data_IF_179680481789
#
_entry.id   IF_179680481789
#
_cell.length_a   1.000
_cell.length_b   1.000
_cell.length_c   1.000
_cell.angle_alpha   90.00
_cell.angle_beta   90.00
_cell.angle_gamma   90.00
#
_symmetry.space_group_name_H-M   'P 1'
#
loop_
_entity.id
_entity.type
_entity.pdbx_description
1 polymer ?
#
# COMPACT_ATOMS: atom_id res chain seq x y z
N UNK A 1 24.95 -0.64 -9.73
CA UNK A 1 24.02 -1.53 -10.29
C UNK A 1 24.73 -2.85 -11.83
N UNK A 2 24.62 -4.00 -11.12
CA UNK A 2 25.74 -4.64 -12.23
C UNK A 2 25.13 -5.11 -13.44
N UNK A 3 25.71 -5.65 -14.03
CA UNK A 3 25.47 -6.16 -15.47
C UNK A 3 24.32 -7.10 -15.54
N UNK A 4 24.21 -7.89 -14.50
CA UNK A 4 22.90 -8.96 -14.39
C UNK A 4 21.74 -7.72 -14.29
N UNK A 5 21.42 -7.28 -13.11
CA UNK A 5 20.11 -6.62 -12.97
C UNK A 5 20.00 -5.01 -14.32
N UNK A 6 20.90 -4.61 -14.81
CA UNK A 6 20.75 -3.97 -16.26
C UNK A 6 20.17 -4.81 -17.08
N UNK A 7 20.39 -6.10 -17.69
CA UNK A 7 19.68 -7.25 -18.41
C UNK A 7 18.30 -7.51 -17.54
N UNK A 8 18.19 -7.81 -16.59
CA UNK A 8 17.01 -7.62 -16.23
C UNK A 8 15.55 -6.60 -16.45
N UNK A 9 16.45 -5.60 -16.07
CA UNK A 9 15.23 -4.33 -16.28
C UNK A 9 15.56 -3.85 -17.77
N UNK A 10 16.32 -4.25 -18.76
CA UNK A 10 15.71 -4.20 -19.76
C UNK A 10 14.43 -4.68 -20.12
N UNK A 11 14.96 -6.34 -19.94
CA UNK A 11 13.73 -7.48 -20.29
C UNK A 11 12.51 -7.35 -19.35
N UNK A 12 12.61 -6.86 -18.55
CA UNK A 12 11.32 -6.34 -17.70
C UNK A 12 10.77 -4.88 -18.65
N UNK A 13 11.83 -4.04 -19.21
CA UNK A 13 10.67 -3.18 -20.29
C UNK A 13 10.32 -3.13 -21.47
N UNK A 14 10.96 -4.62 -22.23
CA UNK A 14 10.35 -5.02 -23.23
C UNK A 14 8.83 -5.96 -22.93
N UNK A 15 9.36 -6.53 -22.14
CA UNK A 15 7.83 -6.75 -21.09
C UNK A 15 6.28 -6.13 -20.88
N UNK A 16 6.84 -4.51 -20.61
CA UNK A 16 5.87 -3.90 -20.75
C UNK A 16 5.31 -2.90 -21.48
N UNK A 17 6.53 -3.11 -23.07
CA UNK A 17 6.67 -2.62 -24.17
C UNK A 17 5.41 -3.55 -25.18
N UNK A 18 5.81 -4.98 -24.55
CA UNK A 18 5.06 -6.33 -25.23
C UNK A 18 3.51 -6.71 -24.79
N UNK A 19 3.49 -5.53 -23.86
CA UNK A 19 1.71 -6.07 -22.73
C UNK A 19 0.85 -5.59 -23.63
N UNK A 20 -0.21 -6.28 -24.16
CA UNK A 20 -1.63 -5.66 -24.43
C UNK A 20 -2.26 -4.65 -23.65
N UNK A 21 -3.00 -4.12 -24.15
CA UNK A 21 -3.48 -2.48 -23.34
C UNK A 21 -4.39 -2.97 -22.63
N UNK A 22 -4.69 -2.60 -21.22
CA UNK A 22 -4.82 -3.24 -19.75
C UNK A 22 -4.84 -4.61 -19.80
N UNK A 23 -3.65 -4.60 -19.76
CA UNK A 23 -3.45 -6.23 -19.10
C UNK A 23 -2.26 -6.37 -18.47
N UNK A 24 -1.57 -4.75 -17.76
CA UNK A 24 -0.94 -5.09 -16.85
C UNK A 24 -1.44 -4.42 -15.60
N UNK A 25 -1.14 -5.65 -14.54
CA UNK A 25 -1.60 -4.76 -13.34
C UNK A 25 0.04 -5.00 -12.38
N UNK A 26 -0.09 -3.97 -11.58
CA UNK A 26 1.09 -3.62 -10.39
C UNK A 26 0.12 -3.99 -9.25
N UNK A 27 0.81 -4.68 -7.97
CA UNK A 27 0.70 -5.09 -6.48
C UNK A 27 1.90 -4.24 -5.75
N UNK A 28 1.27 -3.31 -5.01
CA UNK A 28 2.59 -2.85 -4.65
C UNK A 28 2.57 -3.07 -2.91
N UNK A 29 3.40 -2.71 -1.63
CA UNK A 29 3.73 -2.45 -0.55
C UNK A 29 4.95 -1.53 0.06
N UNK A 30 4.76 -0.97 0.90
CA UNK A 30 5.12 -0.70 1.86
C UNK A 30 6.90 0.06 1.01
N UNK A 31 7.82 -0.61 0.75
CA UNK A 31 8.82 -0.84 -0.10
C UNK A 31 8.63 0.54 -1.61
N UNK A 32 7.27 0.36 -1.46
CA UNK A 32 7.57 1.35 -2.93
C UNK A 32 7.21 2.62 -2.50
N UNK A 33 7.19 3.02 -1.10
CA UNK A 33 7.22 4.71 -0.35
C UNK A 33 8.47 4.87 -0.10
N UNK A 34 9.45 4.33 0.40
CA UNK A 34 10.43 4.33 0.85
C UNK A 34 10.70 5.36 0.38
N UNK A 35 11.25 5.39 -1.18
CA UNK A 35 11.68 6.32 -1.73
C UNK A 35 10.79 7.92 -1.89
N UNK A 36 9.69 8.00 -1.01
CA UNK A 36 9.48 8.90 -0.61
C UNK A 36 9.20 9.54 0.87
N UNK A 37 10.05 8.98 1.15
CA UNK A 37 10.58 9.15 3.13
C UNK A 37 10.07 8.03 3.83
N UNK A 38 8.48 7.75 3.70
CA UNK A 38 8.08 6.40 4.11
C UNK A 38 9.06 5.56 4.55
N UNK A 39 8.96 4.74 5.53
CA UNK A 39 9.62 3.89 6.39
C UNK A 39 8.60 2.98 6.12
N UNK A 40 9.13 1.42 5.34
CA UNK A 40 8.49 0.49 5.47
C UNK A 40 8.22 -0.05 6.71
N UNK A 41 7.63 -1.39 6.89
CA UNK A 41 7.67 -2.37 8.27
C UNK A 41 8.52 -2.71 8.90
N UNK A 42 8.63 -3.58 7.93
CA UNK A 42 10.11 -4.81 8.31
C UNK A 42 11.38 -4.43 7.99
N UNK A 43 12.00 -3.55 7.06
CA UNK A 43 13.46 -3.32 7.28
C UNK A 43 14.32 -3.06 8.38
N UNK A 44 15.48 -3.12 8.43
CA UNK A 44 16.15 -2.75 9.71
C UNK A 44 15.61 -0.95 10.08
N UNK A 45 15.91 -0.30 9.39
CA UNK A 45 15.18 0.97 9.44
C UNK A 45 13.75 1.12 9.89
N UNK A 46 12.98 -0.21 9.50
CA UNK A 46 11.27 0.44 9.21
C UNK A 46 10.65 0.25 10.68
N UNK A 47 9.59 0.34 10.75
CA UNK A 47 8.58 0.78 11.56
C UNK A 47 8.79 -0.22 13.02
N UNK A 48 8.75 -1.50 12.90
CA UNK A 48 9.23 -2.82 13.37
C UNK A 48 10.16 -2.82 14.19
N UNK A 49 11.47 -2.03 13.59
CA UNK A 49 12.23 -2.07 13.94
C UNK A 49 12.50 -0.86 15.37
N UNK A 50 11.81 -0.25 15.45
CA UNK A 50 12.04 0.66 15.93
C UNK A 50 11.32 0.41 17.76
N UNK A 51 11.48 0.97 18.88
CA UNK A 51 10.99 0.94 20.15
C UNK A 51 10.04 1.12 20.93
N UNK A 52 9.00 0.42 20.86
CA UNK A 52 7.43 1.06 21.09
C UNK A 52 7.04 0.66 23.00
N UNK A 53 5.84 0.93 23.25
CA UNK A 53 5.50 0.06 24.73
C UNK A 53 5.20 -0.73 24.09
N UNK A 54 4.29 -1.23 22.93
CA UNK A 54 3.66 -2.56 22.63
C UNK A 54 4.52 -2.99 21.58
N UNK A 55 4.35 -4.22 21.18
CA UNK A 55 5.18 -4.62 19.82
C UNK A 55 3.76 -4.05 18.57
N UNK A 56 4.38 -3.31 17.66
CA UNK A 56 3.77 -2.24 16.79
C UNK A 56 2.68 -2.93 15.94
N UNK A 57 2.92 -4.04 15.64
CA UNK A 57 1.49 -5.28 15.52
C UNK A 57 0.21 -5.02 16.03
N UNK A 58 0.67 -5.02 17.42
CA UNK A 58 -0.84 -5.21 18.27
C UNK A 58 -0.69 -3.57 18.60
N UNK A 59 -0.36 -2.19 18.22
CA UNK A 59 -0.29 -0.98 18.63
C UNK A 59 -1.65 -0.81 16.92
N UNK A 60 -1.64 -1.51 16.36
CA UNK A 60 -2.54 -1.74 15.02
C UNK A 60 -3.54 -2.26 14.39
N UNK A 61 -3.87 -3.07 15.79
CA UNK A 61 -4.57 -4.13 15.77
C UNK A 61 -6.38 -3.69 16.32
N UNK A 62 -7.15 -4.02 15.85
CA UNK A 62 -8.23 -3.52 16.21
C UNK A 62 -8.92 -3.85 17.59
N UNK A 63 -8.44 -5.28 18.37
CA UNK A 63 -8.49 -4.85 19.82
C UNK A 63 -7.60 -4.12 20.62
N UNK A 64 -6.55 -3.53 20.33
CA UNK A 64 -5.84 -2.82 21.15
C UNK A 64 -6.45 -1.08 20.54
N UNK A 65 -6.85 -0.68 19.35
CA UNK A 65 -7.50 0.35 19.44
C UNK A 65 -8.99 0.46 19.97
N UNK A 66 -9.85 -0.57 20.18
CA UNK A 66 -10.66 -0.76 20.80
C UNK A 66 -10.46 -0.66 22.37
N UNK A 67 -9.52 -1.05 23.17
CA UNK A 67 -9.43 -0.60 24.56
C UNK A 67 -8.75 0.22 25.11
N UNK A 68 -7.39 0.68 23.68
CA UNK A 68 -6.76 1.98 24.28
C UNK A 68 -6.88 3.02 23.24
N UNK A 69 -7.75 3.30 22.63
CA UNK A 69 -8.20 4.15 21.57
C UNK A 69 -7.19 5.85 21.76
N UNK A 70 -6.86 6.20 22.91
CA UNK A 70 -6.12 7.09 22.60
C UNK A 70 -4.51 6.97 22.73
N UNK A 71 -3.89 6.21 23.03
CA UNK A 71 -2.65 5.49 22.75
C UNK A 71 -2.17 4.89 21.40
N UNK A 72 -3.30 4.28 20.88
CA UNK A 72 -3.29 4.16 19.10
C UNK A 72 -3.60 5.39 18.45
N UNK A 73 -4.28 6.31 18.52
CA UNK A 73 -4.25 7.80 18.27
C UNK A 73 -3.13 8.59 18.22
N UNK A 74 -2.53 8.18 19.38
CA UNK A 74 -1.03 9.30 19.58
C UNK A 74 0.26 8.21 18.72
N UNK A 75 0.05 7.17 18.73
CA UNK A 75 1.36 6.14 17.52
C UNK A 75 0.72 6.32 16.36
N UNK A 76 -0.80 6.14 15.68
CA UNK A 76 -0.88 6.32 14.29
C UNK A 76 -0.60 8.13 13.73
N UNK A 77 -1.14 9.00 14.71
CA UNK A 77 -0.72 10.18 13.98
C UNK A 77 0.97 10.54 13.90
N UNK A 78 1.42 9.74 14.82
CA UNK A 78 3.22 10.09 15.17
C UNK A 78 4.02 9.37 13.82
N UNK A 79 3.22 8.31 13.72
CA UNK A 79 4.14 6.96 12.88
C UNK A 79 3.09 6.65 11.67
N UNK A 80 2.05 6.63 11.38
CA UNK A 80 1.21 6.22 10.12
C UNK A 80 0.93 7.34 9.34
N UNK A 81 1.25 8.83 9.65
CA UNK A 81 0.57 9.72 8.56
C UNK A 81 1.87 10.14 8.24
N UNK A 82 2.04 10.31 7.01
CA UNK A 82 3.10 11.09 6.23
C UNK A 82 2.59 11.52 4.83
N UNK A 83 1.37 12.82 5.32
CA UNK A 83 0.75 13.69 4.61
C UNK A 83 1.55 14.95 3.93
N UNK A 84 2.73 14.84 3.82
CA UNK A 84 3.89 15.98 3.41
C UNK A 84 4.52 14.89 2.42
N UNK A 85 4.13 13.56 2.00
CA UNK A 85 4.99 12.92 1.04
C UNK A 85 4.70 13.39 -0.30
N UNK A 86 5.84 13.10 -1.12
CA UNK A 86 5.58 13.34 -2.39
C UNK A 86 5.83 11.80 -3.42
N UNK A 87 4.81 11.66 -4.37
CA UNK A 87 5.30 10.66 -5.05
C UNK A 87 6.29 10.52 -6.00
N UNK A 88 7.70 9.38 -5.95
CA UNK A 88 8.78 9.42 -6.53
C UNK A 88 8.14 8.85 -7.63
N UNK A 89 9.60 8.23 -8.42
CA UNK A 89 9.48 7.86 -9.86
C UNK A 89 8.78 6.83 -10.03
N UNK A 90 8.61 5.70 -8.97
CA UNK A 90 7.33 4.47 -10.08
C UNK A 90 6.21 4.95 -8.97
N UNK A 91 5.67 5.54 -8.27
CA UNK A 91 4.42 5.96 -8.41
C UNK A 91 4.09 7.08 -9.88
N UNK A 92 4.37 7.91 -10.18
CA UNK A 92 4.42 8.67 -11.35
C UNK A 92 4.27 7.98 -12.65
N UNK A 93 5.43 6.67 -13.02
CA UNK A 93 5.81 5.85 -14.30
C UNK A 93 4.53 4.74 -14.35
N UNK A 94 3.77 4.71 -12.98
CA UNK A 94 2.65 3.78 -13.13
C UNK A 94 1.38 4.63 -13.36
N UNK A 95 1.35 5.99 -13.07
CA UNK A 95 -0.14 6.60 -13.72
C UNK A 95 0.36 7.17 -15.00
N UNK A 96 1.73 7.41 -15.56
CA UNK A 96 1.77 7.54 -16.98
C UNK A 96 1.33 6.38 -17.60
N UNK A 97 1.85 4.90 -17.23
CA UNK A 97 1.38 3.53 -17.86
C UNK A 97 0.06 3.71 -17.63
N UNK A 98 -0.63 3.93 -16.82
CA UNK A 98 -1.80 3.67 -16.47
C UNK A 98 -3.08 4.71 -17.91
N UNK A 99 -2.26 6.09 -17.75
CA UNK A 99 -3.06 6.77 -18.99
C UNK A 99 -2.60 6.81 -20.79
N UNK A 100 -1.32 6.16 -20.44
CA UNK A 100 -0.81 4.98 -22.05
C UNK A 100 -2.06 4.16 -22.51
N UNK A 101 -2.70 3.52 -21.34
CA UNK A 101 -4.03 2.60 -21.30
C UNK A 101 -3.17 1.05 -21.57
N UNK A 102 -1.52 0.77 -21.11
CA UNK A 102 -0.68 -0.06 -20.64
C UNK A 102 -1.52 -0.87 -19.37
N UNK A 103 -1.32 -0.07 -18.07
CA UNK A 103 -1.83 -0.63 -16.94
C UNK A 103 -3.37 -0.41 -16.56
N UNK A 104 -3.84 -1.77 -16.19
CA UNK A 104 -5.30 -1.26 -15.94
C UNK A 104 -5.44 -1.45 -14.53
N UNK A 105 -4.75 -1.69 -13.64
CA UNK A 105 -4.90 -1.36 -12.73
C UNK A 105 -3.65 -1.17 -11.00
N UNK A 106 -3.73 -0.52 -10.25
CA UNK A 106 -2.77 -0.06 -9.02
C UNK A 106 -3.70 -1.21 -8.42
N UNK A 107 -3.11 -2.67 -7.87
CA UNK A 107 -3.53 -3.01 -6.36
C UNK A 107 -2.31 -2.58 -5.13
N UNK A 108 -3.09 -1.91 -4.01
CA UNK A 108 -2.06 -1.71 -3.06
C UNK A 108 -2.19 -1.85 -1.73
N UNK A 109 -1.32 -2.53 -1.04
CA UNK A 109 -0.99 -2.51 0.50
C UNK A 109 -1.22 -1.39 1.23
N UNK A 110 -0.56 0.07 0.95
CA UNK A 110 -0.57 0.85 0.98
C UNK A 110 -1.44 1.83 1.44
N UNK A 111 -1.37 2.86 2.55
CA UNK A 111 -2.78 3.55 2.52
C UNK A 111 -2.21 5.38 2.84
N UNK A 112 -1.05 4.93 2.35
CA UNK A 112 -0.39 7.03 2.21
C UNK A 112 -1.36 7.61 0.75
N UNK A 113 -2.13 7.25 -0.13
CA UNK A 113 -2.29 7.80 -1.12
C UNK A 113 -1.61 8.58 -2.06
N UNK A 114 -0.13 7.99 -2.34
CA UNK A 114 0.32 8.57 -3.11
C UNK A 114 0.21 8.01 -4.62
N UNK A 115 -0.27 6.67 -4.79
CA UNK A 115 -0.58 6.44 -6.08
C UNK A 115 -1.71 7.63 -6.98
N UNK A 116 -2.77 7.72 -5.89
CA UNK A 116 -3.33 8.73 -6.43
C UNK A 116 -3.09 10.15 -6.69
N UNK A 117 -2.16 10.62 -5.45
CA UNK A 117 -1.74 11.92 -5.58
C UNK A 117 -0.27 11.96 -6.85
N UNK A 118 0.17 10.88 -7.31
CA UNK A 118 0.91 10.61 -8.77
C UNK A 118 0.03 10.91 -10.21
N UNK A 119 -1.53 10.71 -9.97
CA UNK A 119 -2.31 10.69 -11.00
C UNK A 119 -2.77 9.45 -11.53
N UNK A 120 -2.50 8.48 -10.84
CA UNK A 120 -3.32 7.09 -10.87
C UNK A 120 -4.77 6.68 -10.36
N UNK A 121 -5.43 7.10 -11.33
CA UNK A 121 -6.94 6.62 -11.30
C UNK A 121 -7.57 5.64 -10.79
N UNK A 122 -7.01 4.47 -11.23
CA UNK A 122 -7.63 2.73 -10.67
C UNK A 122 -6.69 2.42 -9.74
N UNK A 123 -6.97 2.88 -8.39
CA UNK A 123 -6.26 2.33 -7.07
C UNK A 123 -6.82 1.25 -6.91
N UNK A 124 -6.61 0.18 -6.37
CA UNK A 124 -7.39 -0.68 -5.37
C UNK A 124 -6.84 -0.93 -4.25
N UNK A 125 -7.73 0.15 -2.77
CA UNK A 125 -6.63 -0.10 -1.68
C UNK A 125 -6.63 -1.38 -0.58
N UNK A 126 -6.36 -2.01 -0.70
CA UNK A 126 -6.84 -3.51 0.40
C UNK A 126 -6.78 -3.31 1.56
N UNK A 127 -5.64 -1.74 2.21
CA UNK A 127 -5.93 -2.02 3.56
C UNK A 127 -6.36 -0.32 3.93
N UNK A 128 -7.30 0.13 3.01
CA UNK A 128 -7.83 1.17 2.81
C UNK A 128 -7.19 2.76 2.73
N UNK A 129 -7.29 4.15 3.40
CA UNK A 129 -6.33 5.42 3.37
C UNK A 129 -6.82 5.49 4.15
N UNK A 130 -5.26 6.39 4.89
CA UNK A 130 -5.25 7.46 6.07
C UNK A 130 -6.21 8.92 5.87
N UNK A 131 -6.49 8.90 4.50
CA UNK A 131 -6.71 10.48 3.83
C UNK A 131 -8.41 10.39 4.06
N UNK A 132 -8.91 8.67 4.18
CA UNK A 132 -10.63 8.44 4.93
C UNK A 132 -10.54 8.40 5.86
N UNK A 133 -11.76 8.67 6.76
CA UNK A 133 -12.11 8.33 8.30
C UNK A 133 -13.74 8.74 8.38
N UNK A 134 -14.22 7.65 9.13
CA UNK A 134 -15.65 7.55 9.44
C UNK A 134 -15.59 7.44 10.81
N UNK A 135 -16.91 8.32 11.07
CA UNK A 135 -17.32 7.77 12.74
C UNK A 135 -18.22 6.31 12.70
N UNK A 136 -17.79 5.92 13.94
CA UNK A 136 -18.01 4.03 14.04
C UNK A 136 -19.16 4.62 14.25
N UNK A 137 -20.19 5.54 14.84
CA UNK A 137 -21.69 4.73 15.35
C UNK A 137 -22.54 4.97 14.04
N UNK A 138 -22.47 6.61 13.45
CA UNK A 138 -23.31 7.01 12.41
C UNK A 138 -22.55 7.46 10.96
N UNK A 139 -21.84 6.60 11.27
CA UNK A 139 -20.81 6.74 9.84
C UNK A 139 -20.51 7.79 8.55
N UNK A 140 -20.48 8.89 9.67
CA UNK A 140 -20.49 10.38 9.39
C UNK A 140 -18.74 9.89 8.52
N UNK A 141 -18.34 10.88 7.60
CA UNK A 141 -17.36 10.80 6.68
C UNK A 141 -16.46 12.13 7.03
N UNK A 142 -15.30 11.79 7.36
CA UNK A 142 -14.04 12.98 7.90
C UNK A 142 -13.47 12.88 6.85
N UNK A 143 -12.44 14.33 5.87
CA UNK A 143 -11.21 13.94 5.74
C UNK A 143 -10.05 13.93 6.89
N UNK A 144 -8.66 13.90 6.58
CA UNK A 144 -8.01 13.99 7.47
C UNK A 144 -7.31 15.00 8.34
N UNK A 145 -7.67 16.37 7.66
CA UNK A 145 -7.08 17.26 8.87
C UNK A 145 -8.77 17.89 9.63
N UNK A 146 -9.66 16.67 9.57
CA UNK A 146 -10.51 17.41 10.10
C UNK A 146 -10.17 16.07 11.45
N UNK A 147 -10.08 14.61 10.86
CA UNK A 147 -9.98 13.91 11.86
C UNK A 147 -8.74 14.16 12.90
N UNK A 148 -7.61 15.07 12.50
CA UNK A 148 -6.64 15.99 13.34
C UNK A 148 -7.33 16.78 13.77
N UNK A 149 -8.05 17.80 13.45
CA UNK A 149 -8.50 18.56 14.34
C UNK A 149 -9.18 18.42 15.51
N UNK A 150 -10.78 17.31 15.29
CA UNK A 150 -11.59 16.44 16.27
C UNK A 150 -9.97 15.84 17.39
N UNK A 151 -9.39 15.14 16.85
CA UNK A 151 -8.03 14.59 17.83
C UNK A 151 -7.44 16.00 18.75
N UNK A 152 -7.17 16.82 18.14
CA UNK A 152 -6.24 17.72 18.69
C UNK A 152 -6.89 18.85 19.99
N UNK A 153 -8.87 18.87 19.11
CA UNK A 153 -9.32 19.59 20.14
C UNK A 153 -10.06 18.34 21.59
N UNK A 154 -9.84 17.25 21.84
CA UNK A 154 -9.94 16.21 22.48
C UNK A 154 -8.85 16.27 23.64
N UNK A 155 -9.83 16.56 24.66
CA UNK A 155 -8.67 16.83 25.89
C UNK A 155 -7.82 15.05 26.28
N UNK A 156 -8.80 13.81 25.59
CA UNK A 156 -7.91 12.56 25.79
C UNK A 156 -6.97 12.68 24.21
N UNK A 157 -7.17 13.19 23.37
CA UNK A 157 -6.65 12.75 22.13
C UNK A 157 -7.48 11.99 21.00
N UNK A 158 -8.54 11.59 21.25
CA UNK A 158 -9.28 10.58 20.39
C UNK A 158 -10.92 11.34 19.77
N UNK A 159 -10.36 11.64 18.75
CA UNK A 159 -11.34 12.25 17.62
C UNK A 159 -12.94 11.91 18.06
N UNK A 160 -13.67 12.70 18.63
CA UNK A 160 -14.89 12.57 18.47
C UNK A 160 -15.82 13.23 17.41
N UNK A 161 -16.82 12.21 17.12
CA UNK A 161 -17.60 12.62 16.05
C UNK A 161 -18.64 14.11 16.27
N UNK A 162 -18.75 15.24 15.89
CA UNK A 162 -19.51 16.12 16.62
C UNK A 162 -21.36 16.16 16.78
N UNK A 163 -21.71 14.91 15.48
CA UNK A 163 -22.91 14.77 14.99
C UNK A 163 -23.85 14.09 16.65
N UNK A 164 -22.94 12.91 17.08
CA UNK A 164 -23.34 11.84 17.70
C UNK A 164 -22.43 11.22 19.24
N UNK A 165 -20.85 11.87 18.85
CA UNK A 165 -20.08 11.67 19.95
C UNK A 165 -19.54 10.72 19.95
N UNK A 166 -19.46 9.41 18.92
CA UNK A 166 -19.00 8.32 18.57
C UNK A 166 -17.23 8.89 18.16
N UNK A 167 -16.66 7.32 18.45
CA UNK A 167 -15.05 7.29 17.36
C UNK A 167 -15.13 7.91 15.94
N UNK A 168 -14.34 8.82 15.87
CA UNK A 168 -14.01 8.97 13.95
C UNK A 168 -12.74 8.31 13.95
N UNK A 169 -13.02 6.83 13.23
CA UNK A 169 -12.26 5.51 12.83
C UNK A 169 -11.09 6.04 11.54
N UNK A 170 -9.85 5.91 11.21
CA UNK A 170 -9.46 5.91 9.96
C UNK A 170 -9.82 4.94 9.03
N UNK A 171 -10.06 4.88 7.72
CA UNK A 171 -10.50 3.80 7.06
C UNK A 171 -9.38 3.41 6.73
N UNK A 172 -8.23 2.73 7.66
CA UNK A 172 -7.23 2.02 7.70
C UNK A 172 -8.02 0.26 7.98
N UNK A 173 -7.94 -0.66 7.34
CA UNK A 173 -7.81 -2.26 8.05
C UNK A 173 -6.78 -2.53 9.20
N UNK A 174 -7.27 -2.00 10.10
CA UNK A 174 -6.40 -2.82 11.52
C UNK A 174 -6.03 -4.72 11.66
N UNK A 175 -5.11 -4.80 12.05
CA UNK A 175 -5.25 -6.65 12.36
C UNK A 175 -5.92 -6.70 12.81
N UNK A 176 -6.88 -8.15 12.48
CA UNK A 176 -7.99 -8.59 13.04
C UNK A 176 -9.06 -8.36 12.35
N UNK A 177 -8.92 -7.30 11.32
CA UNK A 177 -10.14 -6.58 10.58
C UNK A 177 -9.87 -7.46 9.44
N UNK A 178 -11.03 -7.44 8.68
CA UNK A 178 -11.00 -8.27 7.18
C UNK A 178 -10.94 -7.24 6.19
N UNK A 179 -10.76 -7.46 5.04
CA UNK A 179 -10.35 -6.43 4.05
C UNK A 179 -11.85 -6.31 3.54
N UNK A 180 -12.33 -5.02 2.78
CA UNK A 180 -13.44 -5.11 1.61
C UNK A 180 -13.48 -6.02 0.78
N UNK A 181 -15.00 -6.46 0.67
CA UNK A 181 -14.84 -7.66 -0.73
C UNK A 181 -14.76 -7.52 -1.70
N UNK A 182 -15.55 -5.72 -1.56
CA UNK A 182 -15.45 -5.32 -3.18
C UNK A 182 -14.19 -4.81 -3.55
N UNK A 183 -13.55 -4.64 -3.11
CA UNK A 183 -11.87 -4.03 -3.19
C UNK A 183 -11.12 -5.47 -3.46
N UNK A 184 -11.27 -6.31 -2.57
CA UNK A 184 -10.64 -7.59 -2.67
C UNK A 184 -11.19 -8.44 -4.01
N UNK A 185 -12.25 -8.39 -4.15
CA UNK A 185 -12.97 -9.27 -5.39
C UNK A 185 -12.15 -8.50 -6.69
N UNK A 186 -12.47 -6.96 -6.52
CA UNK A 186 -11.49 -6.35 -7.74
C UNK A 186 -10.57 -6.48 -8.29
N UNK A 187 -9.80 -6.33 -7.22
CA UNK A 187 -8.17 -6.92 -6.54
C UNK A 187 -8.03 -8.34 -7.52
N UNK A 188 -8.86 -9.45 -7.15
CA UNK A 188 -8.87 -10.93 -8.08
C UNK A 188 -8.88 -10.73 -9.55
N UNK A 189 -10.03 -10.14 -9.72
CA UNK A 189 -10.36 -10.25 -10.86
C UNK A 189 -9.49 -8.69 -11.96
N UNK A 190 -8.67 -8.21 -11.02
CA UNK A 190 -7.58 -7.54 -12.04
C UNK A 190 -6.30 -8.29 -12.32
N UNK A 191 -5.84 -8.81 -11.68
CA UNK A 191 -5.13 -10.12 -11.42
C UNK A 191 -5.06 -11.32 -12.15
N UNK A 192 -6.45 -11.57 -12.06
CA UNK A 192 -6.12 -12.87 -13.08
C UNK A 192 -6.49 -12.88 -14.89
N UNK A 193 -6.73 -11.60 -14.55
CA UNK A 193 -6.95 -10.75 -16.55
C UNK A 193 -5.40 -9.80 -16.69
N UNK A 194 -4.53 -9.93 -16.07
CA UNK A 194 -3.47 -9.61 -16.63
C UNK A 194 -2.59 -10.78 -17.30
N UNK A 195 -2.02 -10.04 -18.42
CA UNK A 195 -0.60 -10.36 -18.91
C UNK A 195 0.62 -10.41 -18.26
N UNK A 196 0.95 -9.27 -17.28
CA UNK A 196 2.17 -9.06 -17.09
C UNK A 196 1.42 -8.40 -15.60
N UNK A 197 2.14 -9.22 -14.28
CA UNK A 197 1.81 -9.07 -13.14
C UNK A 197 3.16 -8.64 -13.02
N UNK A 198 3.14 -7.30 -11.82
CA UNK A 198 4.30 -6.69 -11.27
C UNK A 198 4.34 -6.41 -9.61
N UNK A 199 4.78 -7.41 -9.03
CA UNK A 199 4.57 -7.41 -7.36
C UNK A 199 6.13 -6.49 -7.00
N UNK A 200 6.00 -5.60 -6.08
CA UNK A 200 7.01 -4.56 -6.07
C UNK A 200 7.01 -3.71 -4.50
N UNK A 201 8.05 -3.75 -3.70
CA UNK A 201 8.26 -3.56 -2.32
C UNK A 201 7.19 -3.95 -1.26
N UNK A 202 7.03 -5.26 -1.69
CA UNK A 202 6.47 -6.03 -0.54
C UNK A 202 6.91 -7.71 0.01
N UNK A 203 7.09 -7.79 1.38
CA UNK A 203 7.23 -9.03 1.72
C UNK A 203 6.86 -10.39 1.59
N UNK A 204 5.66 -10.23 0.58
CA UNK A 204 4.67 -11.14 0.68
C UNK A 204 4.34 -11.82 1.98
N UNK A 205 4.38 -11.35 2.86
CA UNK A 205 4.76 -12.14 4.34
C UNK A 205 2.34 -11.35 4.73
N UNK A 206 2.06 -10.99 4.88
CA UNK A 206 0.42 -10.46 4.99
C UNK A 206 -0.33 -11.11 4.44
N UNK A 207 -0.98 -11.80 5.01
CA UNK A 207 -2.37 -12.24 4.48
C UNK A 207 -3.66 -11.71 4.94
N UNK A 208 -4.81 -11.77 4.35
CA UNK A 208 -4.97 -12.52 2.65
C UNK A 208 -4.14 -11.68 1.91
N UNK A 209 -3.83 -10.43 1.54
CA UNK A 209 -3.15 -9.80 0.46
C UNK A 209 -2.17 -10.52 -0.46
N UNK A 210 -1.36 -10.92 0.03
CA UNK A 210 0.00 -11.96 -0.20
C UNK A 210 -0.55 -13.13 -0.69
N UNK A 211 -1.74 -13.57 -0.38
CA UNK A 211 -2.32 -14.40 -1.41
C UNK A 211 -2.94 -14.42 -2.90
N UNK A 212 -2.54 -13.21 -3.00
CA UNK A 212 -3.63 -12.25 -4.19
C UNK A 212 -2.96 -13.02 -5.57
N UNK A 213 -1.70 -12.76 -5.70
CA UNK A 213 -1.10 -13.26 -6.61
C UNK A 213 -0.79 -14.93 -7.20
N UNK A 214 -1.64 -15.57 -6.07
CA UNK A 214 -2.02 -16.90 -6.75
C UNK A 214 -2.80 -17.32 -7.80
N UNK A 215 -3.66 -16.12 -7.72
CA UNK A 215 -4.93 -15.82 -8.91
C UNK A 215 -3.83 -15.59 -10.45
N UNK A 216 -2.80 -14.92 -10.34
CA UNK A 216 -2.49 -14.64 -11.72
C UNK A 216 -1.78 -16.15 -12.42
N UNK A 217 -2.88 -15.61 -13.91
CA UNK A 217 -2.69 -16.87 -14.84
C UNK A 217 -1.64 -16.45 -15.95
N UNK A 218 -1.11 -15.14 -15.97
CA UNK A 218 -0.79 -14.42 -17.45
C UNK A 218 0.81 -15.00 -18.10
N UNK A 219 0.93 -14.23 -18.39
CA UNK A 219 2.47 -14.60 -19.03
C UNK A 219 3.74 -14.17 -18.23
N UNK A 220 3.68 -13.45 -17.70
CA UNK A 220 5.01 -12.82 -16.96
C UNK A 220 4.78 -12.27 -15.63
N UNK A 221 5.45 -12.94 -14.46
CA UNK A 221 5.09 -12.08 -12.66
C UNK A 221 6.96 -11.91 -12.71
N UNK A 222 6.35 -10.12 -12.85
CA UNK A 222 7.85 -9.79 -11.85
C UNK A 222 7.96 -9.74 -10.65
N UNK A 223 8.82 -10.01 -9.81
CA UNK A 223 9.44 -9.18 -8.51
C UNK A 223 10.26 -8.28 -8.29
N UNK A 224 9.82 -7.34 -7.73
CA UNK A 224 10.93 -6.15 -7.15
C UNK A 224 10.87 -5.89 -5.92
N UNK A 225 12.44 -6.29 -5.45
CA UNK A 225 11.82 -5.96 -4.18
C UNK A 225 13.64 -6.14 -3.55
N UNK A 226 14.11 -5.67 -2.67
CA UNK A 226 15.45 -5.66 -2.04
C UNK A 226 15.80 -6.54 -1.11
N UNK A 227 15.05 -7.20 -0.61
CA UNK A 227 14.98 -8.45 0.07
C UNK A 227 14.29 -9.83 -0.82
N UNK A 228 15.06 -10.81 -1.04
CA UNK A 228 14.36 -12.12 -1.29
C UNK A 228 12.96 -11.98 -0.64
N UNK A 229 11.54 -12.79 -1.35
CA UNK A 229 10.53 -13.34 -0.72
C UNK A 229 9.58 -15.01 -1.07
N UNK A 230 9.49 -15.46 0.29
CA UNK A 230 8.70 -16.47 0.24
C UNK A 230 8.36 -16.78 -1.58
N UNK A 231 8.17 -15.95 -2.68
CA UNK A 231 7.93 -16.41 -3.93
C UNK A 231 8.79 -15.96 -4.71
N UNK A 232 10.20 -16.50 -4.54
CA UNK A 232 10.83 -15.80 -5.82
C UNK A 232 10.51 -16.91 -7.03
N UNK A 233 10.38 -18.31 -6.47
CA UNK A 233 10.40 -19.71 -6.85
C UNK A 233 9.26 -19.58 -8.52
N UNK A 234 7.97 -18.43 -7.99
CA UNK A 234 7.09 -18.55 -9.09
C UNK A 234 7.32 -17.41 -10.19
N UNK A 235 8.18 -16.62 -9.75
CA UNK A 235 8.59 -15.31 -10.57
C UNK A 235 9.56 -15.76 -11.70
N UNK A 236 8.92 -15.24 -12.76
CA UNK A 236 10.02 -15.33 -14.09
C UNK A 236 10.91 -14.65 -14.19
N UNK A 237 10.87 -13.16 -13.49
CA UNK A 237 12.06 -12.23 -13.11
C UNK A 237 12.11 -11.59 -11.94
N UNK A 238 13.13 -11.95 -10.70
CA UNK A 238 13.29 -11.18 -9.50
C UNK A 238 14.50 -10.31 -9.81
N UNK A 239 13.72 -8.79 -9.48
CA UNK A 239 15.14 -7.94 -9.50
C UNK A 239 14.97 -7.41 -8.08
N UNK A 240 16.29 -7.50 -7.37
CA UNK A 240 17.14 -6.81 -6.48
C UNK A 240 16.98 -4.97 -6.46
N UNK A 241 16.51 -4.56 -6.39
CA UNK A 241 16.26 -3.42 -6.72
C UNK A 241 15.35 -2.30 -5.66
N UNK A 242 15.32 -0.85 -5.79
CA UNK A 242 14.65 -0.04 -5.06
C UNK A 242 13.74 0.30 -6.47
N UNK A 243 12.69 0.39 -6.27
CA UNK A 243 10.76 0.33 -7.29
C UNK A 243 11.39 1.70 -8.13
N UNK A 244 11.71 2.47 -7.52
CA UNK A 244 12.24 3.75 -8.68
C UNK A 244 13.54 3.70 -9.50
N UNK A 245 14.23 2.79 -9.03
CA UNK A 245 14.89 2.72 -10.23
C UNK A 245 14.59 1.37 -11.09
N UNK A 246 13.95 0.90 -10.88
CA UNK A 246 13.45 -0.31 -11.76
C UNK A 246 12.02 0.72 -12.86
N UNK A 247 11.87 1.47 -12.24
CA UNK A 247 10.16 2.69 -13.59
C UNK A 247 10.90 3.65 -13.96
N UNK A 248 12.36 3.82 -13.89
CA UNK A 248 13.05 4.95 -14.31
C UNK A 248 13.02 4.49 -16.06
N UNK A 249 12.32 4.92 -16.79
CA UNK A 249 12.36 4.90 -18.12
C UNK A 249 11.05 5.58 -18.84
#
# INVERSE_FOLDING_TARGET
MDDEARRGIEAFRNWVDETKPGRMVFFGGAGVSTESGIPDFRSPDGLYAQKYPHPPEQMISRSFFDAHPAEFFAFYSDRMLALDAQPNRAHRKLAELEQAGTLSAVVTQNIDGLHQKAGSERVLELHGSVLRNFCMDCGAAYPVDELLRLRDEAADGVPRCPACGGIVKPDVVLYEEALDERTLQASVDAITRADLLVVAGTSLAVYPAAGLIDFFQGDHLVIVNRTPTPRDRQADLCLAANVGDVFDF
#
